data_IF_199476918989
#
_entry.id   IF_199476918989
#
_cell.length_a   1.000
_cell.length_b   1.000
_cell.length_c   1.000
_cell.angle_alpha   90.00
_cell.angle_beta   90.00
_cell.angle_gamma   90.00
#
_symmetry.space_group_name_H-M   'P 1'
#
loop_
_entity.id
_entity.type
_entity.pdbx_description
1 polymer ?
#
# COMPACT_ATOMS: atom_id res chain seq x y z
N UNK A 1 -11.07 21.47 -24.60
CA UNK A 1 -11.16 20.10 -23.59
C UNK A 1 -10.70 19.93 -22.00
N UNK A 2 -9.39 20.93 -22.11
CA UNK A 2 -8.63 21.00 -20.90
C UNK A 2 -9.41 21.35 -20.10
N UNK A 3 -10.12 22.53 -19.95
CA UNK A 3 -11.19 22.66 -18.70
C UNK A 3 -11.97 22.49 -18.42
N UNK A 4 -12.82 21.05 -19.15
CA UNK A 4 -14.17 20.26 -18.85
C UNK A 4 -13.18 19.16 -18.04
N UNK A 5 -12.20 18.65 -18.12
CA UNK A 5 -11.44 17.57 -17.98
C UNK A 5 -10.80 18.29 -16.32
N UNK A 6 -10.58 19.56 -16.16
CA UNK A 6 -10.40 19.84 -15.18
C UNK A 6 -11.73 20.16 -14.31
N UNK A 7 -12.48 20.79 -14.87
CA UNK A 7 -13.76 21.12 -14.04
C UNK A 7 -14.55 19.42 -13.20
N UNK A 8 -14.49 18.41 -14.27
CA UNK A 8 -14.81 16.98 -14.16
C UNK A 8 -13.58 16.51 -13.10
N UNK A 9 -12.38 16.82 -12.76
CA UNK A 9 -11.71 16.22 -12.09
C UNK A 9 -12.27 17.22 -10.53
N UNK A 10 -11.97 18.41 -10.56
CA UNK A 10 -12.81 19.13 -9.14
C UNK A 10 -14.09 18.02 -8.97
N UNK A 11 -15.03 18.31 -9.56
CA UNK A 11 -16.13 17.14 -9.22
C UNK A 11 -16.06 15.93 -8.76
N UNK A 12 -14.90 15.15 -9.29
CA UNK A 12 -14.77 14.04 -8.51
C UNK A 12 -13.96 14.05 -7.32
N UNK A 13 -13.63 14.97 -7.27
CA UNK A 13 -12.62 15.42 -5.55
C UNK A 13 -13.90 15.54 -4.13
N UNK A 14 -14.75 16.04 -4.99
CA UNK A 14 -16.16 16.51 -4.45
C UNK A 14 -16.65 15.50 -3.97
N UNK A 15 -17.36 14.60 -5.04
CA UNK A 15 -18.10 13.84 -4.97
C UNK A 15 -17.14 12.37 -4.02
N UNK A 16 -16.02 11.92 -4.52
CA UNK A 16 -15.43 10.99 -3.54
C UNK A 16 -15.15 11.89 -1.88
N UNK A 17 -15.02 12.38 -1.83
CA UNK A 17 -14.96 13.30 -0.33
C UNK A 17 -16.43 13.24 0.25
N UNK A 18 -17.59 13.58 -0.44
CA UNK A 18 -18.44 13.33 0.39
C UNK A 18 -19.43 11.91 0.14
N UNK A 19 -19.06 10.88 -0.80
CA UNK A 19 -19.35 9.55 -0.61
C UNK A 19 -18.93 8.92 0.72
N UNK A 20 -17.50 8.37 0.19
CA UNK A 20 -16.19 7.70 0.83
C UNK A 20 -15.49 8.45 2.13
N UNK A 21 -15.77 9.52 1.87
CA UNK A 21 -14.56 10.16 3.27
C UNK A 21 -15.56 9.80 4.58
N UNK A 22 -14.90 9.33 5.90
CA UNK A 22 -14.61 8.98 7.03
C UNK A 22 -14.12 10.60 8.03
N UNK A 23 -15.12 10.56 8.84
CA UNK A 23 -14.22 12.47 9.28
C UNK A 23 -13.93 11.78 10.50
N UNK A 24 -13.63 10.45 11.15
CA UNK A 24 -13.21 10.01 12.13
C UNK A 24 -12.03 9.78 12.36
N UNK A 25 -11.53 8.47 10.79
CA UNK A 25 -10.57 7.75 10.80
C UNK A 25 -9.67 8.91 9.76
N UNK A 26 -10.12 9.63 9.27
CA UNK A 26 -9.70 10.87 7.95
C UNK A 26 -9.12 9.91 7.01
N UNK A 27 -9.88 9.17 6.56
CA UNK A 27 -9.68 8.14 5.27
C UNK A 27 -10.56 8.02 4.22
N UNK A 28 -11.08 7.43 3.42
CA UNK A 28 -11.69 7.15 2.17
C UNK A 28 -12.26 5.56 2.57
N UNK A 29 -13.42 4.95 2.94
CA UNK A 29 -14.27 3.45 3.15
C UNK A 29 -15.05 3.43 2.30
N UNK A 30 -15.10 2.39 1.54
CA UNK A 30 -15.94 1.43 0.63
C UNK A 30 -17.65 1.89 1.44
N UNK A 31 -18.41 1.94 0.42
CA UNK A 31 -19.54 2.12 1.19
C UNK A 31 -21.04 0.77 0.51
N UNK A 32 -21.56 0.21 1.81
CA UNK A 32 -22.19 -0.67 1.50
C UNK A 32 -23.28 0.14 0.81
N UNK A 33 -24.12 -0.93 -0.29
CA UNK A 33 -25.37 -0.39 -0.64
C UNK A 33 -26.75 -0.94 -0.24
N UNK A 34 -26.09 -2.63 0.06
CA UNK A 34 -27.27 -3.17 0.56
C UNK A 34 -28.02 -2.37 1.91
N UNK A 35 -29.31 -2.80 1.80
CA UNK A 35 -29.85 -1.69 3.01
C UNK A 35 -29.84 -2.80 4.79
N UNK A 36 -29.69 -4.10 4.31
CA UNK A 36 -29.19 -4.65 5.57
C UNK A 36 -28.69 -4.03 6.94
N UNK A 37 -27.70 -3.26 6.39
CA UNK A 37 -27.06 -2.88 7.40
C UNK A 37 -26.84 -1.25 7.33
N UNK A 38 -28.03 -0.67 6.55
CA UNK A 38 -28.44 0.80 6.30
C UNK A 38 -27.50 1.11 4.82
N UNK A 39 -28.57 1.26 4.07
CA UNK A 39 -27.62 1.85 2.86
C UNK A 39 -27.21 3.07 3.01
N UNK A 40 -25.92 2.94 2.28
CA UNK A 40 -24.83 4.43 2.96
C UNK A 40 -23.76 4.04 3.73
N UNK A 41 -24.17 3.06 4.90
CA UNK A 41 -23.41 3.01 5.81
C UNK A 41 -21.34 2.88 4.79
N UNK A 42 -20.45 3.21 5.57
CA UNK A 42 -19.43 2.63 5.10
C UNK A 42 -18.50 1.51 6.06
N UNK A 43 -17.98 0.83 5.17
CA UNK A 43 -17.31 -0.43 5.91
C UNK A 43 -15.72 0.22 6.18
N UNK A 44 -15.66 0.29 8.03
CA UNK A 44 -14.64 0.94 8.69
C UNK A 44 -13.49 -0.31 8.41
N UNK A 45 -13.11 -0.84 7.54
CA UNK A 45 -12.02 -1.43 7.17
C UNK A 45 -10.84 -0.64 6.61
N UNK A 46 -9.59 -1.11 6.95
CA UNK A 46 -8.41 -0.48 6.33
C UNK A 46 -8.16 -1.70 5.76
N UNK A 47 -7.88 -1.21 3.91
CA UNK A 47 -7.53 -1.50 2.52
C UNK A 47 -6.81 -0.64 2.14
N UNK A 48 -5.25 -1.03 1.34
CA UNK A 48 -4.52 -0.10 0.70
C UNK A 48 -5.54 0.71 -0.06
N UNK A 49 -6.64 0.81 -0.93
CA UNK A 49 -7.20 1.36 -1.50
C UNK A 49 -8.04 2.39 -0.91
N UNK A 50 -8.21 2.49 0.49
CA UNK A 50 -8.26 3.50 1.13
C UNK A 50 -7.66 4.59 0.88
N UNK A 51 -5.97 4.53 0.59
CA UNK A 51 -5.53 5.91 -0.09
C UNK A 51 -5.24 6.15 -1.55
N UNK A 52 -6.13 5.50 -2.46
CA UNK A 52 -6.45 5.37 -3.83
C UNK A 52 -6.61 7.63 -4.05
N UNK A 53 -7.50 7.98 -3.59
CA UNK A 53 -7.76 9.23 -3.60
C UNK A 53 -6.30 10.11 -3.23
N UNK A 54 -5.47 9.66 -2.08
CA UNK A 54 -4.38 10.41 -2.29
C UNK A 54 -3.16 10.07 -3.24
N UNK A 55 -2.62 9.07 -3.51
CA UNK A 55 -2.39 8.51 -4.11
C UNK A 55 -2.45 9.15 -5.72
N UNK A 56 -3.86 9.32 -6.28
CA UNK A 56 -3.73 9.85 -7.18
C UNK A 56 -4.21 11.41 -7.38
N UNK A 57 -3.52 12.42 -6.30
CA UNK A 57 -3.97 13.92 -5.96
C UNK A 57 -5.39 14.56 -5.97
N UNK A 58 -6.43 13.29 -5.52
CA UNK A 58 -7.91 13.35 -5.59
C UNK A 58 -8.09 13.74 -4.24
N UNK A 59 -7.93 14.85 -3.20
CA UNK A 59 -8.10 15.16 -2.12
C UNK A 59 -8.24 16.46 -2.37
N UNK A 60 -9.58 16.52 -1.65
CA UNK A 60 -10.64 17.88 -1.34
C UNK A 60 -9.97 19.03 -0.51
N UNK A 61 -9.44 18.16 0.76
CA UNK A 61 -8.76 18.70 2.04
C UNK A 61 -7.79 18.91 1.70
N UNK A 62 -6.68 19.45 2.67
CA UNK A 62 -5.01 19.51 2.63
C UNK A 62 -4.45 18.38 2.98
N UNK A 63 -3.43 18.33 1.29
CA UNK A 63 -3.16 17.48 0.95
C UNK A 63 -2.22 16.56 1.93
N UNK A 64 -1.45 17.56 2.69
CA UNK A 64 0.04 17.25 3.57
C UNK A 64 -0.52 16.56 4.87
N UNK A 65 -1.53 17.63 5.45
CA UNK A 65 -3.11 17.22 6.52
C UNK A 65 -3.08 16.11 6.25
N UNK A 66 -3.75 15.30 5.08
CA UNK A 66 -4.06 14.18 4.93
C UNK A 66 -3.37 13.25 5.05
N UNK A 67 -2.31 13.19 4.95
CA UNK A 67 -0.87 12.53 4.28
C UNK A 67 -0.35 12.59 5.92
N UNK A 68 -0.11 13.32 7.00
CA UNK A 68 0.01 13.21 7.77
C UNK A 68 -1.10 12.26 8.74
N UNK A 69 -1.96 12.45 8.67
CA UNK A 69 -3.45 11.71 9.46
C UNK A 69 -3.31 10.20 9.08
N UNK A 70 -3.24 10.00 8.07
CA UNK A 70 -3.20 8.66 7.25
C UNK A 70 -1.72 7.72 7.74
N UNK A 71 -0.81 8.90 7.42
CA UNK A 71 0.75 8.24 8.44
C UNK A 71 0.12 7.57 9.57
N UNK A 72 -0.36 8.25 10.63
CA UNK A 72 -0.67 8.07 11.84
C UNK A 72 -1.28 6.93 12.07
N UNK A 73 -2.61 7.05 11.76
CA UNK A 73 -3.44 5.33 11.73
C UNK A 73 -2.58 4.75 11.22
N UNK A 74 -1.84 4.58 10.04
CA UNK A 74 -1.12 3.28 9.38
C UNK A 74 -0.07 2.53 11.17
N UNK A 75 0.63 3.89 11.63
CA UNK A 75 1.56 3.22 12.70
C UNK A 75 0.46 3.16 13.95
N UNK A 76 -0.46 3.64 14.50
CA UNK A 76 -1.49 3.56 15.51
C UNK A 76 -1.86 2.22 14.99
N UNK A 77 -2.19 1.45 14.48
CA UNK A 77 -3.02 0.03 14.34
C UNK A 77 -1.68 -0.72 13.78
N UNK A 78 -0.23 -0.35 13.50
CA UNK A 78 0.67 -1.56 13.70
C UNK A 78 1.34 -2.01 12.37
N UNK A 79 -0.26 -1.09 10.91
CA UNK A 79 0.28 -1.39 9.98
C UNK A 79 1.62 -1.57 9.20
N UNK A 80 2.30 0.15 9.42
CA UNK A 80 3.56 0.54 8.73
C UNK A 80 4.41 -0.33 9.54
N UNK A 81 4.14 -1.07 10.57
CA UNK A 81 5.66 -1.86 11.40
C UNK A 81 5.79 -3.41 10.81
N UNK A 82 4.85 -3.84 9.55
CA UNK A 82 4.65 -5.16 9.25
C UNK A 82 5.82 -5.38 8.75
N UNK A 83 6.61 -6.27 8.75
CA UNK A 83 7.97 -6.49 8.48
C UNK A 83 8.43 -6.53 7.15
N UNK A 84 7.86 -6.83 6.26
CA UNK A 84 8.08 -6.97 5.03
C UNK A 84 6.96 -6.09 3.63
N UNK A 85 6.56 -5.08 4.13
CA UNK A 85 5.45 -4.34 4.08
C UNK A 85 4.24 -4.35 4.48
N UNK A 86 3.00 -3.51 3.63
CA UNK A 86 1.58 -3.76 4.48
C UNK A 86 1.15 -5.05 3.53
N UNK A 87 -0.08 -5.37 4.52
CA UNK A 87 -1.05 -6.58 3.66
C UNK A 87 -1.91 -5.50 2.95
N UNK A 88 -2.35 -6.72 2.12
CA UNK A 88 -4.30 -6.34 1.17
C UNK A 88 -5.20 -5.80 1.75
N UNK A 89 -5.03 -6.56 3.21
CA UNK A 89 -6.47 -6.20 4.32
C UNK A 89 -5.97 -6.47 5.48
N UNK A 90 -6.68 -5.81 6.74
CA UNK A 90 -5.85 -6.80 7.98
C UNK A 90 -7.31 -7.91 8.41
N UNK A 91 -7.91 -8.42 7.42
CA UNK A 91 -8.67 -9.97 7.56
C UNK A 91 -7.85 -10.51 7.24
N UNK A 92 -7.68 -11.74 8.17
CA UNK A 92 -7.18 -12.90 7.97
C UNK A 92 -8.04 -14.05 6.88
N UNK A 93 -8.22 -14.66 5.99
CA UNK A 93 -8.82 -15.32 5.19
C UNK A 93 -7.62 -16.21 4.70
N UNK A 94 -8.30 -17.12 3.91
CA UNK A 94 -7.56 -18.42 2.74
C UNK A 94 -7.44 -17.58 1.15
N UNK A 95 -8.09 -16.70 0.95
CA UNK A 95 -8.16 -15.59 0.27
C UNK A 95 -6.75 -14.77 -0.09
N UNK A 96 -6.27 -14.38 -1.46
CA UNK A 96 -5.46 -14.11 -1.93
C UNK A 96 -5.41 -12.38 -2.05
N UNK A 97 -6.06 -12.02 -1.56
CA UNK A 97 -6.28 -10.11 -1.06
C UNK A 97 -6.11 -10.41 -0.08
N UNK A 98 -6.06 -10.93 1.12
CA UNK A 98 -6.01 -10.63 2.57
C UNK A 98 -5.00 -11.02 3.17
N UNK A 99 -4.57 -10.82 4.31
CA UNK A 99 -2.97 -11.01 5.26
C UNK A 99 -2.94 -12.75 5.24
N UNK A 100 -2.23 -12.90 5.10
CA UNK A 100 -0.86 -12.55 5.35
C UNK A 100 -0.40 -11.68 4.02
N UNK A 101 -0.96 -11.90 2.33
CA UNK A 101 -0.55 -11.84 1.74
C UNK A 101 -0.31 -9.89 1.54
N UNK A 102 0.79 -9.16 1.00
CA UNK A 102 0.94 -8.46 -0.15
C UNK A 102 1.14 -7.96 -1.07
N UNK A 103 0.70 -7.28 -1.83
CA UNK A 103 1.01 -7.15 -3.24
C UNK A 103 1.47 -5.98 -3.48
N UNK A 104 2.71 -5.89 -4.51
CA UNK A 104 3.48 -4.45 -4.84
C UNK A 104 2.32 -3.47 -5.49
N UNK A 105 1.58 -3.46 -6.23
CA UNK A 105 0.59 -1.97 -6.47
C UNK A 105 0.16 -1.67 -4.84
N UNK A 106 -0.35 -2.69 -4.10
CA UNK A 106 -0.63 -1.93 -2.88
C UNK A 106 0.05 -1.02 -2.17
N UNK A 107 1.27 -1.62 -1.59
CA UNK A 107 2.47 -1.00 -1.41
C UNK A 107 2.94 0.33 -1.96
N UNK A 108 2.95 -0.15 -2.82
CA UNK A 108 3.18 0.79 -3.91
C UNK A 108 2.42 2.38 -3.74
N UNK A 109 0.55 2.15 -4.11
CA UNK A 109 -0.08 3.04 -4.00
C UNK A 109 0.07 4.08 -2.49
N UNK A 110 0.13 2.72 -1.62
CA UNK A 110 0.30 3.68 -0.11
C UNK A 110 1.72 4.57 -0.06
N UNK A 111 3.00 3.84 -0.56
CA UNK A 111 4.50 4.45 -0.35
C UNK A 111 4.18 5.84 -1.34
N UNK A 112 3.72 5.84 -2.50
CA UNK A 112 3.56 7.32 -3.19
C UNK A 112 2.69 8.07 -2.64
N UNK A 113 1.52 7.57 -2.00
CA UNK A 113 0.45 8.28 -1.44
C UNK A 113 1.14 9.30 -0.63
N UNK A 114 1.60 8.44 0.68
CA UNK A 114 2.27 9.58 1.59
C UNK A 114 3.37 9.86 1.51
N UNK A 115 4.19 9.50 0.05
CA UNK A 115 5.37 10.38 -0.36
C UNK A 115 5.15 11.66 -1.08
N UNK A 116 4.45 11.08 -1.95
CA UNK A 116 3.95 12.76 -2.59
C UNK A 116 2.75 13.84 -2.09
N UNK A 117 2.23 13.11 -0.70
CA UNK A 117 1.39 14.06 0.15
C UNK A 117 2.27 15.49 0.59
N UNK A 118 3.49 15.38 0.66
CA UNK A 118 4.48 16.83 1.23
C UNK A 118 4.66 16.89 2.44
N UNK A 119 4.03 16.21 3.63
CA UNK A 119 4.26 15.89 5.13
C UNK A 119 5.38 15.70 5.29
N UNK A 120 6.37 15.50 5.80
CA UNK A 120 7.78 15.32 6.80
C UNK A 120 7.15 14.11 7.04
N UNK A 121 5.97 13.96 8.26
CA UNK A 121 6.15 12.54 8.62
C UNK A 121 5.34 11.37 8.53
N UNK A 122 4.76 11.83 7.00
CA UNK A 122 4.20 10.91 6.15
C UNK A 122 5.11 10.10 5.20
N UNK A 123 5.93 11.21 4.64
CA UNK A 123 7.19 10.71 4.72
C UNK A 123 8.48 9.67 4.60
N UNK A 124 8.27 9.72 6.05
CA UNK A 124 9.01 8.77 6.90
C UNK A 124 8.55 8.02 6.97
N UNK A 125 7.11 7.50 7.11
CA UNK A 125 6.32 6.47 7.21
C UNK A 125 6.38 5.72 6.13
N UNK A 126 6.56 6.41 4.85
CA UNK A 126 6.71 5.97 3.48
C UNK A 126 7.93 4.97 3.40
N UNK A 127 9.23 5.77 3.63
CA UNK A 127 10.37 5.50 3.85
C UNK A 127 10.51 3.83 4.32
N UNK A 128 9.89 4.01 5.27
CA UNK A 128 9.67 2.83 6.34
C UNK A 128 9.06 1.86 5.67
N UNK A 129 7.62 1.95 4.98
CA UNK A 129 7.17 0.63 4.33
C UNK A 129 7.98 0.60 2.88
N UNK A 130 8.29 1.29 2.85
CA UNK A 130 9.43 0.70 1.13
C UNK A 130 10.73 -0.02 1.26
N UNK A 131 11.16 0.39 2.78
CA UNK A 131 12.19 -0.51 3.18
C UNK A 131 12.03 -1.97 3.41
N UNK A 132 10.47 -1.86 4.40
CA UNK A 132 10.37 -2.87 4.56
C UNK A 132 10.37 -4.22 3.34
N UNK A 133 8.67 -3.35 2.07
CA UNK A 133 8.63 -3.75 1.29
C UNK A 133 9.64 -4.71 0.64
N UNK A 134 10.97 -4.02 0.36
CA UNK A 134 11.99 -3.96 -0.56
C UNK A 134 12.78 -5.33 -0.14
N UNK A 135 12.78 -4.94 1.29
CA UNK A 135 13.70 -6.32 2.12
C UNK A 135 13.09 -7.38 2.50
N UNK A 136 11.82 -7.61 2.06
CA UNK A 136 10.85 -9.20 1.89
C UNK A 136 10.90 -9.65 0.58
N UNK A 137 10.76 -8.72 -0.74
CA UNK A 137 10.54 -9.27 -1.86
C UNK A 137 12.50 -9.34 -2.44
N UNK A 138 13.15 -8.77 -1.75
CA UNK A 138 14.91 -9.11 -1.68
C UNK A 138 15.03 -10.61 -0.98
N UNK A 139 14.45 -10.74 0.38
CA UNK A 139 15.09 -11.87 1.21
C UNK A 139 14.07 -13.38 0.23
N UNK A 140 13.23 -13.20 -0.13
CA UNK A 140 12.56 -14.26 -1.51
C UNK A 140 13.29 -14.32 -2.88
N UNK A 141 14.08 -12.83 -3.07
CA UNK A 141 14.97 -13.07 -4.35
C UNK A 141 16.35 -14.03 -4.11
N UNK A 142 16.62 -14.02 -3.13
CA UNK A 142 17.67 -14.96 -2.93
C UNK A 142 17.17 -16.15 -2.44
N UNK A 143 16.20 -16.74 -1.87
CA UNK A 143 15.72 -17.93 -1.29
C UNK A 143 15.65 -18.55 -2.91
N UNK A 144 15.06 -17.90 -3.80
CA UNK A 144 14.31 -18.78 -5.00
C UNK A 144 15.22 -18.25 -6.18
N UNK A 145 16.37 -18.21 -6.29
CA UNK A 145 17.44 -17.90 -7.34
C UNK A 145 17.52 -16.85 -8.10
N UNK A 146 16.79 -15.19 -7.65
CA UNK A 146 16.86 -14.36 -8.57
C UNK A 146 15.13 -14.28 -8.69
N UNK A 147 14.27 -15.48 -8.48
CA UNK A 147 12.97 -15.07 -9.19
C UNK A 147 12.44 -13.97 -7.80
N UNK A 148 11.33 -13.33 -8.79
CA UNK A 148 10.23 -12.40 -8.44
C UNK A 148 8.90 -13.21 -8.17
N UNK A 149 7.71 -13.17 -7.51
CA UNK A 149 6.61 -13.45 -7.64
C UNK A 149 5.36 -11.83 -7.56
N UNK A 150 3.95 -12.40 -7.62
CA UNK A 150 2.90 -11.89 -7.69
C UNK A 150 2.57 -11.12 -6.43
N UNK A 151 3.00 -12.21 -5.58
CA UNK A 151 2.58 -11.62 -3.94
C UNK A 151 3.30 -11.69 -3.33
N UNK A 152 3.33 -11.17 -2.04
CA UNK A 152 4.80 -12.31 -1.08
C UNK A 152 3.61 -11.72 0.17
N UNK A 153 4.74 -12.56 1.68
CA UNK A 153 4.09 -12.31 2.92
C UNK A 153 4.34 -11.59 3.89
N UNK A 154 3.55 -10.67 4.17
CA UNK A 154 3.44 -9.33 5.09
C UNK A 154 4.09 -9.20 6.15
N UNK A 155 4.01 -10.64 7.30
CA UNK A 155 3.56 -10.95 8.47
C UNK A 155 4.59 -11.99 8.67
N UNK A 156 5.12 -12.34 9.98
CA UNK A 156 5.83 -13.55 10.59
C UNK A 156 6.81 -13.40 10.10
N UNK A 157 7.40 -14.91 8.99
CA UNK A 157 8.42 -14.64 8.30
C UNK A 157 8.57 -14.95 6.62
N UNK A 158 9.07 -14.05 6.24
CA UNK A 158 9.61 -13.44 4.62
C UNK A 158 8.83 -14.87 3.72
N UNK A 159 8.56 -14.38 2.83
CA UNK A 159 7.70 -15.69 1.72
C UNK A 159 7.31 -15.32 0.95
N UNK A 160 7.13 -16.26 -0.06
CA UNK A 160 6.08 -16.36 -1.35
C UNK A 160 4.33 -15.87 -0.46
N UNK A 161 3.72 -15.20 -1.25
CA UNK A 161 1.89 -15.37 -0.79
C UNK A 161 1.45 -16.20 -1.16
N UNK A 162 0.47 -16.70 -0.75
CA UNK A 162 -0.33 -17.95 -1.21
C UNK A 162 -2.04 -17.67 -0.94
N UNK A 163 -2.83 -18.39 -1.21
CA UNK A 163 -4.33 -18.58 -0.93
C UNK A 163 -4.75 -18.44 -2.33
N UNK A 164 -6.22 -18.27 -2.41
CA UNK A 164 -7.54 -18.66 -3.23
C UNK A 164 -7.19 -19.22 -4.02
N UNK A 165 -7.67 -18.97 -5.26
CA UNK A 165 -8.02 -20.35 -6.47
C UNK A 165 -6.79 -20.42 -7.16
N UNK A 166 -5.61 -20.12 -7.47
CA UNK A 166 -4.38 -21.01 -8.22
C UNK A 166 -3.16 -20.31 -7.46
N UNK A 167 -2.28 -21.46 -7.73
CA UNK A 167 -1.16 -21.52 -7.16
C UNK A 167 -0.24 -20.18 -7.94
N UNK A 168 0.38 -19.58 -6.88
CA UNK A 168 1.49 -18.21 -7.06
C UNK A 168 2.14 -18.29 -8.17
N UNK A 169 2.29 -17.20 -8.89
CA UNK A 169 2.95 -17.06 -10.31
C UNK A 169 3.84 -16.46 -10.29
N UNK A 170 5.32 -16.42 -11.16
CA UNK A 170 6.68 -16.45 -11.41
C UNK A 170 6.91 -15.26 -12.36
N UNK A 171 8.26 -14.10 -11.81
CA UNK A 171 8.63 -13.14 -12.89
C UNK A 171 7.90 -12.06 -13.09
N UNK A 172 6.76 -11.98 -12.14
CA UNK A 172 5.47 -10.64 -12.26
C UNK A 172 6.04 -9.22 -12.36
N UNK A 173 5.26 -8.73 -13.59
CA UNK A 173 5.78 -7.41 -14.30
C UNK A 173 5.53 -5.98 -13.03
N UNK A 174 4.38 -6.01 -12.35
CA UNK A 174 3.98 -5.11 -11.77
C UNK A 174 5.41 -5.35 -10.37
N UNK A 175 5.91 -6.04 -9.91
CA UNK A 175 6.51 -6.77 -8.30
C UNK A 175 7.72 -6.28 -8.94
N UNK A 176 8.14 -5.95 -10.36
CA UNK A 176 9.73 -5.52 -11.10
C UNK A 176 9.75 -4.18 -11.18
N UNK A 177 8.39 -3.79 -11.64
CA UNK A 177 8.28 -2.42 -11.69
C UNK A 177 8.20 -1.57 -10.80
N UNK A 178 7.35 -1.91 -9.50
CA UNK A 178 7.43 -0.93 -8.28
C UNK A 178 9.00 -0.83 -7.16
N UNK A 179 9.58 -2.63 -7.30
CA UNK A 179 11.02 -2.17 -6.90
C UNK A 179 11.74 -1.91 -7.42
N UNK A 180 11.59 -1.60 -8.88
CA UNK A 180 12.63 -0.55 -9.50
C UNK A 180 12.66 0.79 -9.46
N UNK A 181 11.17 1.25 -9.30
CA UNK A 181 10.57 2.73 -8.67
C UNK A 181 10.79 2.63 -7.35
N UNK A 182 11.22 2.05 -6.59
CA UNK A 182 11.52 1.64 -5.14
C UNK A 182 12.96 2.45 -4.88
N UNK A 183 13.85 1.62 -6.04
CA UNK A 183 15.00 1.52 -5.73
C UNK A 183 15.75 2.81 -6.38
N UNK A 184 15.38 3.11 -7.31
CA UNK A 184 14.83 4.54 -8.26
C UNK A 184 14.81 5.98 -7.02
N UNK A 185 13.88 5.40 -6.25
CA UNK A 185 13.23 6.47 -5.25
C UNK A 185 13.86 6.96 -3.82
N UNK A 186 14.56 5.52 -3.10
CA UNK A 186 15.23 5.56 -1.89
C UNK A 186 16.73 5.32 -2.15
N UNK A 187 16.95 4.91 -3.29
CA UNK A 187 18.37 3.90 -3.69
C UNK A 187 19.46 4.35 -2.47
N UNK A 188 19.70 5.83 -2.17
CA UNK A 188 20.72 6.33 -1.38
C UNK A 188 20.52 6.42 0.16
N UNK A 189 18.72 6.21 0.95
CA UNK A 189 18.52 6.46 1.88
C UNK A 189 18.30 4.94 2.27
N UNK A 190 18.17 4.06 1.41
CA UNK A 190 18.05 2.45 1.91
C UNK A 190 19.49 2.27 2.53
N UNK A 191 19.09 1.46 4.10
CA UNK A 191 19.64 1.07 5.25
C UNK A 191 19.34 -0.76 4.45
N UNK A 192 20.63 -1.92 5.04
CA UNK A 192 20.74 -2.97 5.47
C UNK A 192 21.45 -3.63 6.04
N UNK A 193 20.41 -4.27 7.07
CA UNK A 193 20.93 -4.61 8.42
C UNK A 193 20.70 -6.25 8.12
N UNK A 194 21.66 -6.61 8.19
CA UNK A 194 21.77 -8.52 7.53
C UNK A 194 22.54 -8.80 7.55
N UNK A 195 22.83 -10.59 7.29
CA UNK A 195 23.94 -11.16 6.96
C UNK A 195 23.93 -11.20 5.16
N UNK A 196 24.98 -10.93 4.56
CA UNK A 196 24.77 -10.75 3.27
C UNK A 196 24.96 -12.48 3.30
N UNK A 197 24.95 -13.11 2.27
CA UNK A 197 25.12 -14.54 1.93
C UNK A 197 26.29 -14.21 1.44
N UNK A 198 27.61 -14.99 1.80
CA UNK A 198 28.64 -15.08 1.29
C UNK A 198 28.56 -15.61 0.03
N UNK A 199 28.80 -14.63 -0.94
CA UNK A 199 28.86 -14.70 -2.41
C UNK A 199 30.94 -15.89 -2.45
N UNK A 200 30.40 -16.66 -2.19
CA UNK A 200 31.80 -17.52 -3.25
C UNK A 200 31.37 -17.45 -4.44
N UNK A 201 31.95 -16.32 -5.05
CA UNK A 201 32.17 -16.96 -6.31
C UNK A 201 33.14 -18.05 -6.78
#
# INVERSE_FOLDING_TARGET
MAEVHQKKYQRMKEDLHDAFWDPIDKMWYDIDLDERDGRGAKSPTFYPSNLAPLYFDCVLNDKKKVGQQIAKYLEENGISSMPYGIPSSMHASDEQWDRPNGWAPHNHMVIEGLRKSGDIFAQQIAFKVAQNWIDGVWFVFFQYAGKMFEKYRVEGHYGIGGGGEYTVQEGFGWTNGVILDLLMTYGEELKREGPYPNYAM
#
